data_IF_290531765177
#
_entry.id   IF_290531765177
#
_cell.length_a   1.000
_cell.length_b   1.000
_cell.length_c   1.000
_cell.angle_alpha   90.00
_cell.angle_beta   90.00
_cell.angle_gamma   90.00
#
_symmetry.space_group_name_H-M   'P 1'
#
loop_
_entity.id
_entity.type
_entity.pdbx_description
1 polymer ?
#
# COMPACT_ATOMS: atom_id res chain seq x y z
N UNK A 1 3.15 -25.43 10.85
CA UNK A 1 2.35 -25.61 9.64
C UNK A 1 3.53 -24.54 8.50
N UNK A 2 2.53 -25.39 7.52
CA UNK A 2 2.83 -24.33 6.09
C UNK A 2 2.14 -22.90 5.81
N UNK A 3 3.13 -22.10 6.04
CA UNK A 3 2.65 -20.48 5.43
C UNK A 3 1.90 -20.83 4.09
N UNK A 4 0.86 -20.33 4.02
CA UNK A 4 0.09 -20.50 2.85
C UNK A 4 0.38 -18.97 1.63
N UNK A 5 0.38 -18.98 0.58
CA UNK A 5 0.18 -17.69 -0.56
C UNK A 5 -0.70 -16.58 0.16
N UNK A 6 -0.48 -15.02 0.42
CA UNK A 6 -1.34 -14.15 0.82
C UNK A 6 -1.40 -13.04 0.32
N UNK A 7 -2.83 -12.27 0.23
CA UNK A 7 -2.80 -10.98 -0.65
C UNK A 7 -3.17 -10.24 0.63
N UNK A 8 -2.43 -9.35 1.04
CA UNK A 8 -3.09 -8.39 2.30
C UNK A 8 -3.53 -7.17 1.39
N UNK A 9 -4.81 -6.82 1.43
CA UNK A 9 -5.39 -5.09 0.71
C UNK A 9 -5.89 -4.53 1.77
N UNK A 10 -6.18 -3.33 1.52
CA UNK A 10 -6.74 -2.47 2.54
C UNK A 10 -5.86 -0.74 2.61
N UNK A 11 -6.07 0.01 3.15
CA UNK A 11 -5.61 1.38 4.06
C UNK A 11 -4.12 1.60 3.80
N UNK A 12 -3.51 2.32 3.64
CA UNK A 12 -1.95 2.48 4.02
C UNK A 12 -2.08 2.49 5.89
N UNK A 13 -0.85 2.44 6.34
CA UNK A 13 -0.94 2.79 7.79
C UNK A 13 -1.29 1.11 8.61
N UNK A 14 -1.95 0.54 8.35
CA UNK A 14 -2.89 -0.49 8.59
C UNK A 14 -1.80 -1.54 9.44
N UNK A 15 -0.66 -1.24 9.13
CA UNK A 15 -0.04 -3.00 9.15
C UNK A 15 0.55 -3.93 8.43
N UNK A 16 -0.05 -4.06 7.11
CA UNK A 16 0.11 -4.95 6.09
C UNK A 16 1.77 -5.68 6.29
N UNK A 17 2.60 -4.71 6.28
CA UNK A 17 4.41 -4.78 5.79
C UNK A 17 4.60 -5.26 7.25
N UNK A 18 4.62 -4.91 8.15
CA UNK A 18 4.40 -5.74 9.58
C UNK A 18 4.37 -6.96 9.92
N UNK A 19 2.82 -7.07 9.86
CA UNK A 19 2.48 -8.48 10.14
C UNK A 19 3.10 -9.54 8.92
N UNK A 20 3.41 -9.08 7.96
CA UNK A 20 4.39 -9.70 6.73
C UNK A 20 5.64 -10.37 7.63
N UNK A 21 6.65 -8.82 7.78
CA UNK A 21 7.43 -9.37 9.02
C UNK A 21 7.63 -10.36 9.92
N UNK A 22 6.85 -10.00 10.51
CA UNK A 22 5.96 -10.76 12.00
C UNK A 22 5.73 -12.30 11.45
N UNK A 23 5.25 -12.65 10.57
CA UNK A 23 4.80 -13.93 10.02
C UNK A 23 6.43 -14.45 9.29
N UNK A 24 7.15 -14.12 8.89
CA UNK A 24 8.60 -14.50 8.33
C UNK A 24 9.61 -14.62 9.86
N UNK A 25 9.62 -13.72 10.75
CA UNK A 25 10.27 -13.76 11.89
C UNK A 25 9.73 -15.38 12.67
N UNK A 26 8.62 -15.25 12.49
CA UNK A 26 7.84 -16.79 13.45
C UNK A 26 8.12 -17.84 12.64
N UNK A 27 8.04 -17.82 11.49
CA UNK A 27 8.46 -18.89 10.58
C UNK A 27 9.87 -19.33 10.26
N UNK A 28 10.74 -18.63 9.91
CA UNK A 28 12.36 -18.96 10.18
C UNK A 28 12.73 -19.31 9.02
N UNK A 29 11.63 -18.16 7.83
CA UNK A 29 11.88 -18.23 6.78
C UNK A 29 12.59 -16.74 6.54
N UNK A 30 13.95 -16.89 5.18
CA UNK A 30 14.45 -15.59 4.86
C UNK A 30 13.52 -14.33 4.33
N UNK A 31 13.44 -13.09 4.82
CA UNK A 31 12.44 -12.35 3.91
C UNK A 31 12.93 -11.63 2.72
N UNK A 32 12.91 -11.41 1.51
CA UNK A 32 12.84 -10.91 0.98
C UNK A 32 11.40 -9.66 0.52
N UNK A 33 12.11 -8.57 -0.02
CA UNK A 33 11.30 -7.34 0.25
C UNK A 33 11.66 -6.73 -0.90
N UNK A 34 10.19 -6.66 -2.54
CA UNK A 34 10.28 -5.81 -3.36
C UNK A 34 9.01 -4.61 -3.31
N UNK A 35 9.12 -3.97 -4.06
CA UNK A 35 8.02 -2.85 -4.08
C UNK A 35 7.78 -3.15 -5.65
N UNK A 36 6.51 -2.68 -6.07
CA UNK A 36 6.07 -3.44 -7.50
C UNK A 36 6.12 -1.98 -8.25
N UNK A 37 6.15 -0.72 -7.39
CA UNK A 37 6.83 0.52 -8.26
C UNK A 37 8.09 0.65 -8.90
N UNK A 38 8.97 -0.18 -7.91
CA UNK A 38 10.34 0.13 -8.47
C UNK A 38 11.08 -1.35 -9.03
N UNK A 39 10.04 -2.64 -9.15
CA UNK A 39 10.77 -3.71 -9.26
C UNK A 39 10.60 -4.25 -10.92
N UNK A 40 11.83 -4.64 -11.20
CA UNK A 40 11.84 -5.06 -12.61
C UNK A 40 12.00 -6.95 -12.21
N UNK A 41 11.73 -7.65 -13.79
CA UNK A 41 11.92 -8.99 -13.51
C UNK A 41 13.29 -9.50 -13.08
N UNK A 42 14.22 -8.61 -13.39
CA UNK A 42 15.81 -9.32 -12.45
C UNK A 42 15.47 -9.37 -11.11
N UNK A 43 14.91 -8.33 -10.89
CA UNK A 43 14.84 -8.70 -8.62
C UNK A 43 13.88 -9.81 -8.68
N UNK A 44 12.98 -10.37 -9.41
CA UNK A 44 11.99 -11.35 -9.14
C UNK A 44 13.14 -12.44 -9.62
N UNK A 45 13.89 -12.66 -10.37
CA UNK A 45 15.26 -13.59 -10.62
C UNK A 45 15.88 -13.30 -9.53
N UNK A 46 16.45 -12.13 -9.03
CA UNK A 46 17.71 -12.03 -8.26
C UNK A 46 17.07 -13.00 -6.76
N UNK A 47 15.82 -12.90 -6.76
CA UNK A 47 15.38 -13.72 -5.74
C UNK A 47 15.12 -15.32 -5.48
N UNK A 48 15.09 -15.64 -6.47
CA UNK A 48 14.90 -16.80 -7.26
C UNK A 48 16.41 -17.57 -7.04
N UNK A 49 17.05 -16.39 -7.19
CA UNK A 49 18.66 -17.47 -7.05
C UNK A 49 19.21 -17.96 -5.66
N UNK A 50 18.65 -17.35 -4.63
CA UNK A 50 18.76 -17.65 -2.97
C UNK A 50 18.45 -19.01 -2.84
N UNK A 51 17.53 -19.64 -4.15
CA UNK A 51 17.11 -21.07 -3.81
C UNK A 51 17.86 -21.99 -3.81
N UNK A 52 17.58 -22.85 -2.64
CA UNK A 52 18.72 -23.83 -2.07
C UNK A 52 20.21 -23.20 -1.83
N UNK A 53 20.02 -22.43 -1.41
CA UNK A 53 21.53 -21.62 -1.12
C UNK A 53 21.08 -21.75 0.46
N UNK A 54 22.22 -21.70 1.15
CA UNK A 54 21.94 -21.44 2.65
C UNK A 54 21.42 -20.29 3.36
N UNK A 55 21.38 -19.29 2.77
CA UNK A 55 20.46 -18.35 2.71
C UNK A 55 18.89 -18.32 2.54
N UNK A 56 18.75 -19.47 1.80
CA UNK A 56 17.46 -19.82 1.60
C UNK A 56 16.93 -21.28 2.23
N UNK A 57 17.66 -21.95 2.85
CA UNK A 57 17.72 -23.42 4.00
C UNK A 57 16.20 -23.41 4.85
N UNK A 58 15.64 -22.14 5.22
CA UNK A 58 14.72 -22.28 6.15
C UNK A 58 13.30 -22.04 5.01
N UNK A 59 13.46 -21.96 3.92
CA UNK A 59 12.86 -21.35 2.51
C UNK A 59 12.65 -20.38 2.41
N UNK A 60 12.04 -19.46 1.61
CA UNK A 60 12.21 -17.94 1.24
C UNK A 60 10.59 -17.76 1.36
N UNK A 61 10.70 -16.29 2.24
CA UNK A 61 9.44 -15.41 1.95
C UNK A 61 9.28 -13.92 1.31
N UNK A 62 8.80 -14.27 0.14
CA UNK A 62 8.72 -12.65 -0.56
C UNK A 62 7.42 -11.79 -0.31
N UNK A 63 7.79 -10.64 0.48
CA UNK A 63 7.29 -9.44 0.77
C UNK A 63 7.02 -8.62 -0.76
N UNK A 64 5.77 -8.58 -1.33
CA UNK A 64 5.37 -7.58 -2.43
C UNK A 64 4.74 -6.49 -2.24
N UNK A 65 5.09 -5.65 -1.85
CA UNK A 65 4.59 -4.27 -1.86
C UNK A 65 4.38 -3.81 -2.99
N UNK A 66 2.82 -2.81 -3.00
CA UNK A 66 2.49 -2.47 -4.13
C UNK A 66 1.94 -3.47 -5.14
N UNK A 67 1.85 -4.49 -5.38
CA UNK A 67 1.59 -5.81 -6.42
C UNK A 67 0.82 -5.16 -7.70
N UNK A 68 -0.19 -4.35 -7.24
CA UNK A 68 -1.04 -3.79 -8.49
C UNK A 68 -0.05 -3.05 -9.27
N UNK A 69 0.93 -2.56 -9.29
CA UNK A 69 2.04 -1.99 -10.15
C UNK A 69 3.17 -3.08 -11.37
N UNK A 70 3.01 -4.48 -10.75
CA UNK A 70 3.43 -5.24 -11.33
C UNK A 70 2.21 -5.79 -12.89
N UNK A 71 2.83 -5.59 -14.13
CA UNK A 71 2.67 -5.98 -15.25
C UNK A 71 2.30 -7.61 -15.24
N UNK A 72 1.09 -7.60 -16.18
CA UNK A 72 0.68 -9.28 -15.81
C UNK A 72 2.07 -10.34 -16.85
N UNK A 73 2.90 -9.86 -17.02
CA UNK A 73 4.11 -10.72 -17.39
C UNK A 73 5.01 -10.75 -16.12
N UNK A 74 5.08 -10.03 -15.09
CA UNK A 74 5.70 -9.99 -14.13
C UNK A 74 4.78 -10.81 -12.47
N UNK A 75 3.57 -10.36 -12.96
CA UNK A 75 2.72 -11.53 -11.93
C UNK A 75 2.72 -13.37 -12.30
N UNK A 76 3.09 -13.42 -13.76
CA UNK A 76 3.12 -14.95 -13.97
C UNK A 76 4.83 -15.51 -13.84
N UNK A 77 5.64 -14.69 -14.13
CA UNK A 77 6.86 -14.99 -13.11
C UNK A 77 6.60 -15.27 -11.84
N UNK A 78 6.00 -14.38 -11.08
CA UNK A 78 5.90 -15.01 -9.51
C UNK A 78 4.55 -16.09 -9.73
N UNK A 79 4.09 -16.31 -10.40
CA UNK A 79 2.86 -17.90 -10.35
C UNK A 79 3.67 -18.99 -10.43
N UNK A 80 4.81 -19.09 -11.25
CA UNK A 80 5.52 -20.55 -11.51
C UNK A 80 6.98 -20.27 -9.89
N UNK A 81 7.01 -19.87 -9.47
CA UNK A 81 7.79 -19.75 -8.07
C UNK A 81 6.69 -20.31 -6.93
N UNK A 82 5.36 -19.67 -6.84
CA UNK A 82 4.98 -20.12 -5.84
C UNK A 82 4.19 -21.26 -5.97
N UNK A 83 3.97 -21.80 -7.74
CA UNK A 83 3.43 -23.58 -7.99
C UNK A 83 4.29 -24.08 -7.22
N UNK A 84 5.79 -24.35 -7.51
CA UNK A 84 6.54 -25.12 -6.97
C UNK A 84 6.86 -24.97 -6.37
N UNK A 85 6.16 -24.32 -5.32
CA UNK A 85 6.42 -24.48 -3.74
C UNK A 85 7.92 -23.21 -3.22
N UNK A 86 8.28 -23.31 -4.09
CA UNK A 86 10.25 -22.44 -4.03
C UNK A 86 10.19 -21.44 -2.81
N UNK A 87 9.36 -20.49 -3.26
CA UNK A 87 8.55 -18.90 -2.34
C UNK A 87 7.42 -19.34 -2.18
N UNK A 88 7.20 -18.24 -0.78
CA UNK A 88 5.53 -18.27 -0.15
C UNK A 88 5.77 -16.49 -0.26
N UNK A 89 4.50 -16.54 -1.28
CA UNK A 89 4.43 -15.03 -1.32
C UNK A 89 3.37 -14.40 -0.50
N UNK A 90 3.86 -13.55 0.10
CA UNK A 90 2.99 -12.43 1.08
C UNK A 90 2.96 -11.27 -0.18
N UNK A 91 2.07 -10.84 -0.96
CA UNK A 91 1.51 -9.53 -1.25
C UNK A 91 1.02 -8.53 -0.56
N UNK A 92 0.83 -6.92 -1.13
CA UNK A 92 0.29 -5.91 -0.51
C UNK A 92 -0.59 -5.26 -1.31
N UNK A 93 -1.47 -4.89 -1.59
CA UNK A 93 -2.03 -3.55 -2.28
C UNK A 93 -2.63 -2.66 -1.29
N UNK A 94 -3.28 -1.86 -2.21
CA UNK A 94 -3.89 -0.45 -1.41
C UNK A 94 -5.57 -0.69 -1.89
N UNK A 95 -5.67 -1.47 -3.42
CA UNK A 95 -6.15 -1.47 -4.21
C UNK A 95 -6.90 -2.58 -4.37
N UNK A 96 -8.38 -2.81 -4.77
CA UNK A 96 -9.13 -3.66 -4.49
C UNK A 96 -8.44 -4.77 -5.87
N UNK A 97 -7.67 -6.11 -4.97
CA UNK A 97 -7.30 -7.30 -5.70
C UNK A 97 -7.93 -7.72 -6.74
N UNK A 98 -8.93 -8.25 -6.97
CA UNK A 98 -9.76 -9.08 -7.74
C UNK A 98 -10.19 -7.89 -9.05
N UNK A 99 -9.25 -6.66 -9.28
CA UNK A 99 -9.04 -5.68 -10.24
C UNK A 99 -7.74 -5.73 -11.02
N UNK A 100 -6.82 -5.72 -10.50
CA UNK A 100 -5.65 -5.45 -10.40
C UNK A 100 -4.82 -6.76 -10.86
N UNK A 101 -5.03 -8.17 -9.56
CA UNK A 101 -4.23 -9.18 -9.68
C UNK A 101 -4.43 -10.19 -10.57
N UNK A 102 -3.84 -10.52 -11.37
CA UNK A 102 -3.86 -11.38 -12.37
C UNK A 102 -4.84 -12.71 -11.78
N UNK A 103 -5.61 -13.39 -12.27
CA UNK A 103 -7.12 -14.65 -11.41
C UNK A 103 -5.96 -16.02 -11.33
N UNK A 104 -5.27 -16.03 -11.92
CA UNK A 104 -4.60 -16.83 -11.77
C UNK A 104 -3.71 -17.20 -10.32
N UNK A 105 -2.76 -16.10 -10.11
CA UNK A 105 -2.08 -15.92 -8.99
C UNK A 105 -3.16 -15.42 -7.86
N UNK A 106 -4.19 -14.93 -7.72
CA UNK A 106 -5.29 -14.43 -7.10
C UNK A 106 -5.79 -15.97 -6.49
N UNK A 107 -6.32 -17.37 -7.74
CA UNK A 107 -6.85 -18.25 -6.83
C UNK A 107 -6.17 -19.24 -6.34
N UNK A 108 -4.22 -18.89 -5.87
CA UNK A 108 -3.38 -19.46 -5.48
C UNK A 108 -3.19 -18.97 -3.90
N UNK A 109 -3.72 -17.63 -3.81
CA UNK A 109 -3.59 -17.19 -2.81
C UNK A 109 -4.66 -16.85 -1.41
N UNK A 110 -4.42 -16.60 -0.44
CA UNK A 110 -5.57 -16.52 0.59
C UNK A 110 -5.56 -14.90 0.43
N UNK A 111 -6.90 -14.35 0.58
CA UNK A 111 -7.03 -12.64 0.56
C UNK A 111 -7.52 -12.43 2.04
N UNK A 112 -6.83 -11.35 2.47
CA UNK A 112 -7.25 -10.75 3.86
C UNK A 112 -7.46 -9.35 3.69
N UNK A 113 -8.66 -8.77 4.32
CA UNK A 113 -8.51 -7.55 4.18
C UNK A 113 -8.26 -6.66 4.95
N UNK A 114 -7.41 -5.32 5.61
CA UNK A 114 -6.80 -4.79 6.15
C UNK A 114 -7.89 -3.71 6.72
N UNK A 115 -8.49 -3.39 7.84
CA UNK A 115 -9.14 -2.27 7.93
C UNK A 115 -8.69 -1.09 8.33
N UNK A 116 -8.83 0.52 7.79
CA UNK A 116 -8.99 1.40 8.74
C UNK A 116 -8.60 1.32 10.20
N UNK A 117 -7.49 1.41 11.15
CA UNK A 117 -7.28 1.68 12.38
C UNK A 117 -8.67 2.33 13.25
N UNK A 118 -9.28 1.95 13.96
CA UNK A 118 -9.83 2.59 15.02
C UNK A 118 -9.17 3.93 15.63
N UNK A 119 -9.83 5.20 16.21
CA UNK A 119 -8.97 6.18 16.82
C UNK A 119 -8.05 5.73 17.75
N UNK A 120 -8.58 4.71 18.61
CA UNK A 120 -8.59 4.06 19.91
C UNK A 120 -7.24 2.95 19.54
N UNK A 121 -6.99 2.35 18.30
CA UNK A 121 -5.76 1.39 17.95
C UNK A 121 -5.00 2.42 17.88
N UNK A 122 -5.32 3.14 16.94
CA UNK A 122 -3.63 4.33 16.29
C UNK A 122 -3.49 4.90 17.91
N UNK A 123 -4.52 5.40 18.77
CA UNK A 123 -3.95 5.93 20.15
C UNK A 123 -2.76 4.53 20.96
N UNK A 124 -3.52 3.95 20.97
CA UNK A 124 -2.66 2.49 21.68
C UNK A 124 -1.25 2.40 20.77
N UNK A 125 -1.14 2.28 19.38
CA UNK A 125 0.27 3.02 18.74
C UNK A 125 0.91 3.69 19.21
N UNK A 126 0.34 4.87 19.42
CA UNK A 126 1.32 6.32 19.82
C UNK A 126 1.74 6.15 21.00
N UNK A 127 1.20 5.45 22.07
CA UNK A 127 1.42 4.77 23.66
C UNK A 127 2.74 4.34 23.79
N UNK A 128 2.63 3.12 22.67
CA UNK A 128 3.66 2.27 22.72
C UNK A 128 4.68 2.82 22.18
N UNK A 129 4.81 3.56 21.32
CA UNK A 129 5.78 4.35 20.42
C UNK A 129 6.42 5.35 21.38
N UNK A 130 5.51 5.95 22.10
CA UNK A 130 6.09 6.92 23.48
C UNK A 130 6.91 5.78 24.16
N UNK A 131 6.42 5.04 24.62
CA UNK A 131 7.36 4.28 25.18
C UNK A 131 8.59 3.83 25.11
N UNK A 132 8.31 3.46 23.52
CA UNK A 132 9.52 2.97 23.40
C UNK A 132 11.22 4.29 23.16
N UNK A 133 10.43 5.11 23.03
CA UNK A 133 11.49 6.15 22.60
C UNK A 133 11.85 6.71 23.80
N UNK A 134 10.67 6.73 24.97
CA UNK A 134 11.72 7.24 26.49
C UNK A 134 12.78 5.99 26.99
N UNK A 135 12.23 4.90 26.62
CA UNK A 135 13.27 3.89 26.96
C UNK A 135 14.68 3.86 26.02
N UNK A 136 14.56 5.12 24.67
CA UNK A 136 16.15 4.78 23.97
C UNK A 136 16.90 5.95 23.86
N UNK A 137 15.93 7.36 24.38
CA UNK A 137 16.28 8.44 24.68
C UNK A 137 17.23 8.45 26.01
N UNK A 138 17.79 9.25 26.00
CA UNK A 138 18.23 9.93 27.45
C UNK A 138 17.41 10.67 28.76
N UNK A 139 16.28 10.95 28.12
CA UNK A 139 15.57 11.95 29.17
C UNK A 139 14.12 11.47 28.42
N UNK A 140 13.42 11.38 29.97
CA UNK A 140 11.90 10.77 29.51
C UNK A 140 10.98 11.95 28.33
N UNK A 141 10.30 11.09 27.75
CA UNK A 141 9.42 12.09 26.58
C UNK A 141 7.51 11.78 27.12
N UNK A 142 7.23 12.48 27.35
CA UNK A 142 6.08 12.68 27.89
C UNK A 142 4.94 13.40 26.85
N UNK A 143 3.63 12.86 27.02
CA UNK A 143 3.23 13.38 25.94
C UNK A 143 1.32 13.46 26.64
N UNK A 144 0.68 15.05 26.40
CA UNK A 144 -0.72 14.98 27.12
C UNK A 144 -1.84 14.20 26.54
N UNK A 145 -2.34 14.17 27.31
CA UNK A 145 -3.93 12.63 26.92
C UNK A 145 -4.68 13.19 25.61
N UNK A 146 -4.89 14.56 25.75
CA UNK A 146 -5.74 15.78 24.72
C UNK A 146 -4.99 15.60 23.50
N UNK A 147 -3.50 15.72 23.41
CA UNK A 147 -2.34 15.58 22.55
C UNK A 147 -2.57 14.27 22.06
N UNK A 148 -2.43 13.25 22.63
CA UNK A 148 -2.29 12.34 21.99
C UNK A 148 -3.71 11.43 21.13
N UNK A 149 -5.03 11.90 21.79
CA UNK A 149 -5.92 11.91 21.37
C UNK A 149 -6.59 12.27 20.08
N UNK A 150 -6.44 13.75 19.87
CA UNK A 150 -6.02 14.69 18.68
C UNK A 150 -5.22 14.26 17.81
N UNK A 151 -3.93 13.76 18.02
CA UNK A 151 -3.00 12.75 16.80
C UNK A 151 -3.44 11.73 16.48
N UNK A 152 -4.37 10.77 17.25
CA UNK A 152 -4.85 9.65 16.82
C UNK A 152 -6.11 9.70 16.14
N UNK A 153 -7.03 10.79 16.17
CA UNK A 153 -7.91 11.34 15.46
C UNK A 153 -7.51 12.02 13.83
N UNK A 154 -6.50 12.83 14.00
CA UNK A 154 -6.43 13.55 12.73
C UNK A 154 -5.58 12.15 11.90
N UNK A 155 -5.02 11.16 12.27
CA UNK A 155 -4.27 10.36 11.45
C UNK A 155 -5.26 9.83 10.66
N UNK A 156 -6.49 9.52 11.31
CA UNK A 156 -7.43 8.74 9.76
C UNK A 156 -7.39 7.63 9.88
N UNK A 157 -6.80 6.93 10.81
CA UNK A 157 -6.62 5.29 10.79
C UNK A 157 -4.96 4.87 10.53
N UNK A 158 -4.43 6.12 9.94
CA UNK A 158 -3.09 5.32 9.01
C UNK A 158 -2.13 5.94 10.51
N UNK A 159 -1.44 4.81 11.14
CA UNK A 159 -0.91 4.31 12.22
C UNK A 159 0.40 5.26 11.83
N UNK A 160 1.44 4.98 10.33
CA UNK A 160 2.17 5.15 10.12
C UNK A 160 2.48 6.80 9.79
N UNK A 161 1.20 7.43 9.52
CA UNK A 161 0.70 8.60 9.81
C UNK A 161 1.03 9.63 11.04
N UNK A 162 0.22 8.76 11.87
CA UNK A 162 0.55 9.48 13.58
C UNK A 162 1.95 9.64 13.73
N UNK A 163 2.92 7.93 13.88
CA UNK A 163 4.29 7.62 14.32
C UNK A 163 5.05 8.76 13.50
N UNK A 164 4.78 9.01 12.30
CA UNK A 164 5.48 10.48 11.37
C UNK A 164 5.43 11.33 11.95
N UNK A 165 4.45 12.04 12.21
CA UNK A 165 4.27 13.39 13.05
C UNK A 165 4.71 13.18 14.74
N UNK A 166 4.32 12.43 15.14
CA UNK A 166 5.42 12.00 16.82
C UNK A 166 6.59 11.93 17.01
N UNK A 167 7.22 11.21 15.80
CA UNK A 167 8.63 11.39 15.49
C UNK A 167 9.14 12.79 15.41
N UNK A 168 8.50 13.59 14.37
CA UNK A 168 9.03 15.03 14.19
C UNK A 168 8.56 15.92 15.37
N UNK A 169 7.44 15.64 16.19
CA UNK A 169 7.22 16.58 16.95
C UNK A 169 8.24 16.28 18.29
N UNK A 170 8.73 15.26 18.48
CA UNK A 170 9.60 14.55 19.79
C UNK A 170 11.05 15.40 19.27
N UNK A 171 11.01 15.40 17.99
CA UNK A 171 12.76 15.75 17.58
C UNK A 171 12.90 16.94 17.92
N UNK A 172 11.51 18.09 17.76
CA UNK A 172 11.15 19.60 17.64
C UNK A 172 11.35 19.96 19.14
N UNK A 173 10.92 19.31 19.97
CA UNK A 173 10.37 19.88 21.41
C UNK A 173 11.27 20.05 21.94
N UNK A 174 11.64 21.02 23.15
CA UNK A 174 12.44 22.02 23.53
C UNK A 174 12.73 20.84 24.65
N UNK A 175 13.91 20.72 25.23
CA UNK A 175 14.06 19.82 26.42
C UNK A 175 14.18 21.02 27.18
N UNK A 176 13.44 20.75 28.54
CA UNK A 176 13.37 20.74 29.45
C UNK A 176 14.02 20.58 31.16
N UNK A 177 14.08 20.51 32.30
CA UNK A 177 15.10 19.89 33.23
C UNK A 177 14.40 18.79 33.61
N UNK A 178 13.20 18.37 32.98
CA UNK A 178 12.34 17.25 33.36
C UNK A 178 12.39 16.52 32.09
N UNK A 179 12.65 16.45 31.01
CA UNK A 179 12.69 15.45 29.61
C UNK A 179 11.83 16.48 28.60
N UNK A 180 11.30 16.16 27.57
CA UNK A 180 10.61 16.13 27.05
C UNK A 180 9.23 16.41 26.81
N UNK A 181 7.76 17.43 26.76
CA UNK A 181 7.06 17.36 27.20
C UNK A 181 6.31 18.22 25.74
N UNK A 182 5.49 17.12 25.23
CA UNK A 182 4.79 17.45 24.16
C UNK A 182 3.36 17.71 24.46
N UNK A 183 2.63 19.02 24.00
CA UNK A 183 1.34 19.45 24.32
C UNK A 183 0.51 19.42 23.08
N UNK A 184 -0.41 19.65 23.15
CA UNK A 184 -1.56 19.74 21.83
C UNK A 184 -1.21 21.07 20.87
N UNK A 185 -0.96 21.50 21.63
CA UNK A 185 -0.17 22.95 20.53
C UNK A 185 0.67 22.62 19.71
N UNK A 186 1.59 21.67 20.21
CA UNK A 186 2.95 21.87 19.20
C UNK A 186 1.85 20.41 17.96
N UNK A 187 0.97 19.69 18.51
CA UNK A 187 0.89 18.82 17.07
C UNK A 187 0.01 19.15 16.82
N UNK A 188 -0.99 20.36 17.14
CA UNK A 188 -1.51 21.13 15.97
C UNK A 188 -0.94 21.99 15.02
N UNK A 189 -0.01 22.08 15.75
CA UNK A 189 0.69 23.40 14.39
C UNK A 189 1.29 22.29 13.72
N UNK A 190 2.31 21.05 13.62
CA UNK A 190 2.35 20.25 12.71
C UNK A 190 1.20 19.68 11.83
N UNK A 191 0.33 18.97 12.42
CA UNK A 191 -1.02 18.41 11.65
C UNK A 191 -1.25 19.88 10.60
N UNK A 192 -1.60 20.98 10.75
CA UNK A 192 -2.35 22.55 10.21
C UNK A 192 -0.96 22.15 8.90
N UNK A 193 0.57 22.09 9.20
CA UNK A 193 1.20 21.93 8.36
C UNK A 193 1.61 21.25 7.41
N UNK A 194 0.86 19.76 7.95
CA UNK A 194 1.11 18.27 6.97
C UNK A 194 -0.50 19.07 5.92
N UNK A 195 -1.44 19.51 6.60
CA UNK A 195 -2.52 19.68 5.70
C UNK A 195 -2.30 20.57 4.61
N UNK A 196 -1.41 21.86 4.54
CA UNK A 196 -0.93 23.00 3.61
C UNK A 196 -0.49 22.37 2.71
N UNK A 197 0.48 21.45 3.07
CA UNK A 197 1.63 21.08 2.04
C UNK A 197 0.99 19.72 0.93
N UNK A 198 -0.13 19.08 1.33
CA UNK A 198 -0.22 18.65 0.61
C UNK A 198 -1.42 19.44 -0.46
N UNK A 199 -1.36 19.11 -2.10
CA UNK A 199 -2.28 20.47 -3.01
C UNK A 199 -3.69 19.15 -2.68
N UNK A 200 -4.68 20.17 -2.38
CA UNK A 200 -6.22 18.95 -2.41
C UNK A 200 -6.50 18.24 -3.77
N UNK A 201 -6.17 17.44 -3.86
CA UNK A 201 -6.52 17.38 -4.77
C UNK A 201 -8.03 16.56 -5.08
N UNK A 202 -8.44 17.73 -5.93
CA UNK A 202 -10.15 17.74 -6.05
C UNK A 202 -10.17 16.57 -6.68
N UNK A 203 -11.12 15.90 -5.41
CA UNK A 203 -11.90 14.81 -6.08
C UNK A 203 -12.81 15.32 -7.34
N UNK A 204 -12.37 15.18 -8.70
CA UNK A 204 -13.31 15.47 -9.94
C UNK A 204 -14.72 14.63 -9.89
N UNK A 205 -15.28 15.33 -9.43
CA UNK A 205 -16.94 14.87 -9.87
C UNK A 205 -16.83 14.34 -11.13
N UNK A 206 -17.38 12.94 -11.25
CA UNK A 206 -17.83 12.58 -12.73
C UNK A 206 -18.56 13.45 -12.75
N UNK A 207 -18.57 13.80 -14.33
CA UNK A 207 -19.73 14.36 -15.36
C UNK A 207 -20.92 13.67 -15.17
N UNK A 208 -21.75 14.02 -14.84
CA UNK A 208 -23.11 13.17 -15.01
C UNK A 208 -23.39 13.30 -16.21
N UNK A 209 -23.48 11.95 -16.98
CA UNK A 209 -23.77 11.61 -18.14
C UNK A 209 -25.61 12.56 -18.54
N UNK A 210 -25.32 13.53 -19.44
CA UNK A 210 -26.70 14.31 -19.97
C UNK A 210 -26.91 13.69 -20.61
N UNK A 211 -29.00 13.45 -19.93
CA UNK A 211 -29.55 12.72 -21.24
C UNK A 211 -29.50 13.32 -22.65
N UNK A 212 -30.07 12.59 -23.70
CA UNK A 212 -29.88 13.27 -24.89
C UNK A 212 -31.12 13.84 -24.89
N UNK A 213 -31.22 15.23 -25.47
CA UNK A 213 -32.28 16.50 -25.58
C UNK A 213 -32.50 15.60 -27.49
N UNK A 214 -34.19 15.48 -27.92
CA UNK A 214 -34.44 15.42 -29.00
C UNK A 214 -34.76 16.54 -29.80
N UNK A 215 -34.08 16.54 -31.44
CA UNK A 215 -34.62 16.68 -32.48
C UNK A 215 -34.64 18.25 -32.79
N UNK A 216 -34.69 18.47 -33.82
CA UNK A 216 -35.32 18.24 -34.98
C UNK A 216 -34.63 18.19 -36.10
N UNK A 217 -35.23 17.77 -37.11
CA UNK A 217 -34.85 17.76 -38.81
C UNK A 217 -34.91 19.16 -39.35
N UNK A 218 -34.43 18.60 -40.55
CA UNK A 218 -34.50 18.88 -41.90
C UNK A 218 -33.15 19.67 -42.92
N UNK A 219 -33.87 18.55 -44.08
CA UNK A 219 -33.12 19.13 -45.62
C UNK A 219 -31.88 18.78 -46.56
N UNK A 220 -32.39 17.70 -47.06
CA UNK A 220 -31.94 17.66 -48.20
C UNK A 220 -31.09 18.04 -49.30
N UNK A 221 -30.50 17.17 -49.95
CA UNK A 221 -28.88 17.12 -50.22
C UNK A 221 -28.47 15.45 -51.22
N UNK A 222 -28.93 15.10 -51.87
CA UNK A 222 -27.80 14.17 -53.18
C UNK A 222 -27.30 14.83 -53.98
N UNK A 223 -26.20 14.49 -54.69
CA UNK A 223 -25.81 13.62 -55.61
C UNK A 223 -24.76 12.90 -55.28
N UNK A 224 -24.46 11.14 -55.87
CA UNK A 224 -23.79 10.45 -56.13
C UNK A 224 -22.63 10.80 -57.44
N UNK A 225 -21.65 9.76 -57.42
CA UNK A 225 -20.84 8.91 -57.90
C UNK A 225 -19.86 8.22 -57.44
N UNK A 226 -19.53 6.65 -57.91
CA UNK A 226 -19.69 6.33 -58.65
C UNK A 226 -18.53 5.32 -58.42
N UNK A 227 -18.89 3.83 -58.26
CA UNK A 227 -18.01 2.81 -58.27
C UNK A 227 -17.34 2.68 -59.36
N UNK A 228 -16.06 2.19 -59.34
CA UNK A 228 -16.09 0.54 -59.80
C UNK A 228 -15.23 -0.68 -58.97
N UNK A 229 -14.99 -1.61 -59.23
CA UNK A 229 -14.70 -3.14 -58.54
C UNK A 229 -13.62 -3.34 -59.26
N UNK A 230 -12.70 -4.27 -58.67
CA UNK A 230 -12.19 -5.42 -59.29
C UNK A 230 -11.43 -6.16 -58.62
N UNK A 231 -11.68 -7.34 -58.19
CA UNK A 231 -11.51 -8.69 -59.02
C UNK A 231 -9.53 -8.61 -58.44
N UNK A 232 -9.29 -9.46 -57.55
CA UNK A 232 -8.94 -11.37 -57.70
C UNK A 232 -8.32 -12.04 -57.25
N UNK A 233 -7.96 -13.28 -57.06
CA UNK A 233 -7.18 -14.31 -57.07
C UNK A 233 -6.43 -14.39 -55.77
N UNK A 234 -6.71 -15.79 -54.84
CA UNK A 234 -6.15 -17.04 -55.03
C UNK A 234 -4.45 -16.92 -55.09
N UNK A 235 -4.12 -17.01 -54.08
CA UNK A 235 -3.21 -18.93 -53.65
C UNK A 235 -3.14 -18.74 -52.41
#
# INVERSE_FOLDING_TARGET
GRIPNMIFYGPSGTGKTTVARIIAENSGMTLHKLNGTSCGTGDIKAVLKDIGTLAGAGGILLYLDEIQYLNKKQQQSLLECIEDGSVTLIASTTENPYFYIYNALLSRCTVFEFKSLSAADVERGIRNALKKLSESESQPVVMDEDACAYLAESAGGDLRKALGCLDFVVTAAPVDGTGKHITLEMIQQVTRRHRVGLPEVHARRRPQRGSPLSGPSAGSGRPALGLPPVDGLRL
#
